data_IF_596944927828
#
_entry.id   IF_596944927828
#
_cell.length_a   1.000
_cell.length_b   1.000
_cell.length_c   1.000
_cell.angle_alpha   90.00
_cell.angle_beta   90.00
_cell.angle_gamma   90.00
#
_symmetry.space_group_name_H-M   'P 1'
#
loop_
_entity.id
_entity.type
_entity.pdbx_description
1 polymer ?
#
# COMPACT_ATOMS: atom_id res chain seq x y z
N UNK A 1 -52.51 -0.86 59.06
CA UNK A 1 -52.86 -1.30 57.95
C UNK A 1 -51.52 -2.09 57.44
N UNK A 2 -51.39 -3.38 57.71
CA UNK A 2 -50.88 -4.92 57.27
C UNK A 2 -50.73 -4.69 55.61
N UNK A 3 -50.13 -4.84 54.77
CA UNK A 3 -49.28 -5.76 53.78
C UNK A 3 -48.05 -6.11 53.15
N UNK A 4 -47.42 -7.19 53.25
CA UNK A 4 -46.88 -7.99 53.16
C UNK A 4 -45.68 -7.75 52.26
N UNK A 5 -44.75 -7.40 52.78
CA UNK A 5 -43.30 -8.36 52.68
C UNK A 5 -43.56 -9.87 51.81
N UNK A 6 -43.40 -10.47 50.53
CA UNK A 6 -43.26 -11.33 50.23
C UNK A 6 -42.92 -11.69 48.99
N UNK A 7 -42.02 -12.28 48.21
CA UNK A 7 -41.55 -12.79 47.08
C UNK A 7 -40.66 -11.74 46.24
N UNK A 8 -39.25 -11.42 47.01
CA UNK A 8 -38.71 -11.16 46.08
C UNK A 8 -37.00 -12.00 45.97
N UNK A 9 -37.25 -13.30 46.67
CA UNK A 9 -36.03 -13.97 47.20
C UNK A 9 -35.99 -15.58 46.07
N UNK A 10 -36.67 -15.31 44.82
CA UNK A 10 -36.61 -16.41 44.06
C UNK A 10 -36.41 -16.20 42.16
N UNK A 11 -35.24 -15.51 41.98
CA UNK A 11 -35.28 -15.11 40.82
C UNK A 11 -33.73 -14.88 40.74
N UNK A 12 -32.52 -15.70 41.81
CA UNK A 12 -31.77 -15.73 41.53
C UNK A 12 -31.02 -17.23 41.98
N UNK A 13 -31.19 -17.79 40.86
CA UNK A 13 -30.60 -19.25 40.27
C UNK A 13 -30.81 -19.41 39.00
N UNK A 14 -30.05 -18.87 38.17
CA UNK A 14 -29.82 -19.04 37.01
C UNK A 14 -28.33 -18.63 36.61
N UNK A 15 -27.76 -19.91 36.64
CA UNK A 15 -26.13 -19.88 36.32
C UNK A 15 -26.07 -20.11 34.88
N UNK A 16 -26.48 -18.99 34.42
CA UNK A 16 -25.26 -19.15 32.61
C UNK A 16 -23.94 -19.54 33.00
N UNK A 17 -23.57 -20.57 32.84
CA UNK A 17 -22.21 -20.95 32.09
C UNK A 17 -21.85 -20.26 31.24
N UNK A 18 -20.90 -19.43 31.91
CA UNK A 18 -19.49 -18.60 30.63
C UNK A 18 -18.63 -19.67 30.62
N UNK A 19 -18.71 -20.18 29.29
CA UNK A 19 -18.10 -21.04 28.68
C UNK A 19 -17.76 -20.02 27.72
N UNK A 20 -16.48 -20.05 27.02
CA UNK A 20 -15.31 -19.20 27.64
C UNK A 20 -15.39 -18.00 26.22
N UNK A 21 -15.13 -16.79 26.33
CA UNK A 21 -14.72 -15.80 25.73
C UNK A 21 -13.82 -15.80 25.00
N UNK A 22 -12.80 -16.78 25.49
CA UNK A 22 -11.28 -17.07 25.33
C UNK A 22 -10.79 -17.30 23.54
N UNK A 23 -12.18 -17.91 22.88
CA UNK A 23 -12.00 -18.43 21.77
C UNK A 23 -12.28 -17.26 20.58
N UNK A 24 -13.22 -16.36 21.43
CA UNK A 24 -13.50 -15.34 20.41
C UNK A 24 -12.18 -13.93 20.53
N UNK A 25 -11.11 -13.99 21.14
CA UNK A 25 -9.75 -13.28 21.54
C UNK A 25 -9.15 -13.26 19.98
N UNK A 26 -8.85 -14.46 19.82
CA UNK A 26 -7.89 -14.83 18.56
C UNK A 26 -8.17 -14.40 17.13
N UNK A 27 -9.51 -14.40 17.48
CA UNK A 27 -10.10 -14.05 16.17
C UNK A 27 -9.89 -12.70 15.44
N UNK A 28 -9.22 -11.66 16.37
CA UNK A 28 -9.47 -10.36 16.25
C UNK A 28 -8.00 -9.77 15.77
N UNK A 29 -7.26 -10.54 16.10
CA UNK A 29 -5.97 -10.10 15.58
C UNK A 29 -5.58 -10.07 13.89
N UNK A 30 -5.00 -8.75 13.41
CA UNK A 30 -5.48 -9.29 12.01
C UNK A 30 -4.47 -9.54 11.47
N UNK A 31 -5.03 -10.39 10.38
CA UNK A 31 -3.91 -11.50 9.66
C UNK A 31 -2.34 -10.90 9.61
N UNK A 32 -2.38 -9.70 9.05
CA UNK A 32 -1.05 -9.31 8.64
C UNK A 32 -0.51 -8.50 10.02
N UNK A 33 -0.89 -8.68 11.03
CA UNK A 33 -0.33 -8.64 12.34
C UNK A 33 0.36 -10.25 12.55
N UNK A 34 -0.71 -11.28 13.33
CA UNK A 34 -0.40 -12.74 13.24
C UNK A 34 0.65 -13.33 12.37
N UNK A 35 0.54 -12.68 11.04
CA UNK A 35 2.03 -13.50 10.43
C UNK A 35 2.73 -12.78 9.61
N UNK A 36 3.17 -11.89 10.82
CA UNK A 36 4.26 -10.90 10.36
C UNK A 36 5.74 -11.53 10.73
N UNK A 37 6.67 -11.87 9.76
CA UNK A 37 7.68 -12.17 9.95
C UNK A 37 8.54 -12.26 11.70
N UNK A 38 8.83 -13.15 11.80
CA UNK A 38 9.73 -13.20 13.15
C UNK A 38 11.42 -13.89 12.72
N UNK A 39 11.44 -14.04 11.67
CA UNK A 39 12.85 -14.41 10.91
C UNK A 39 12.80 -13.70 9.63
N UNK A 40 14.79 -13.09 9.29
CA UNK A 40 14.89 -13.16 8.13
C UNK A 40 14.36 -14.26 6.79
N UNK A 41 14.65 -15.45 7.55
CA UNK A 41 13.89 -16.82 6.45
C UNK A 41 12.41 -16.78 6.28
N UNK A 42 11.62 -16.00 6.99
CA UNK A 42 10.24 -15.68 6.75
C UNK A 42 10.08 -14.65 6.00
N UNK A 43 11.13 -13.95 5.73
CA UNK A 43 10.84 -12.80 4.76
C UNK A 43 10.95 -13.38 3.40
N UNK A 44 9.28 -12.83 2.56
CA UNK A 44 9.16 -13.10 1.04
C UNK A 44 9.66 -11.88 0.59
N UNK A 45 10.55 -12.52 -0.46
CA UNK A 45 11.37 -11.71 -1.49
C UNK A 45 12.31 -10.53 -0.81
N UNK A 46 12.45 -9.71 -1.71
CA UNK A 46 13.88 -8.80 -0.48
C UNK A 46 15.02 -9.47 -0.86
N UNK A 47 15.25 -10.72 -1.35
CA UNK A 47 16.51 -10.86 -1.05
C UNK A 47 18.12 -10.59 -0.98
N UNK A 48 17.96 -9.60 -1.78
CA UNK A 48 19.07 -8.78 -2.19
C UNK A 48 19.68 -7.31 -0.70
N UNK A 49 18.41 -7.48 0.11
CA UNK A 49 18.28 -6.96 1.57
C UNK A 49 18.94 -7.38 2.36
N UNK A 50 18.09 -8.88 2.66
CA UNK A 50 17.96 -9.96 3.39
C UNK A 50 19.96 -10.01 3.51
N UNK A 51 20.44 -10.48 2.28
CA UNK A 51 21.81 -10.63 2.56
C UNK A 51 23.17 -9.80 2.57
N UNK A 52 22.45 -8.76 2.09
CA UNK A 52 23.10 -7.49 2.63
C UNK A 52 23.52 -7.16 4.27
N UNK A 53 22.03 -7.67 4.48
CA UNK A 53 22.09 -7.08 6.25
C UNK A 53 22.33 -8.40 7.20
N UNK A 54 22.67 -9.50 6.78
CA UNK A 54 22.78 -10.91 7.08
C UNK A 54 24.34 -10.75 7.22
N UNK A 55 25.09 -10.40 6.13
CA UNK A 55 26.89 -10.05 6.41
C UNK A 55 26.94 -9.28 6.89
N UNK A 56 26.22 -8.01 7.47
CA UNK A 56 26.38 -6.76 8.07
C UNK A 56 26.52 -7.44 9.59
N UNK A 57 25.07 -7.77 9.81
CA UNK A 57 24.96 -8.61 11.51
C UNK A 57 26.41 -9.68 11.66
N UNK A 58 26.48 -10.85 10.29
CA UNK A 58 27.52 -11.46 10.74
C UNK A 58 28.87 -10.97 11.30
N UNK A 59 29.00 -10.24 10.53
CA UNK A 59 30.31 -9.53 10.35
C UNK A 59 30.51 -8.26 11.47
N UNK A 60 30.04 -8.13 12.15
CA UNK A 60 29.58 -6.85 13.16
C UNK A 60 30.04 -5.40 12.74
N UNK A 61 29.60 -5.49 11.15
CA UNK A 61 30.33 -4.07 10.61
C UNK A 61 28.73 -3.17 10.35
N UNK A 62 28.37 -2.64 11.27
CA UNK A 62 26.85 -2.21 11.36
C UNK A 62 26.91 -0.90 11.01
N UNK A 63 25.93 -0.12 10.07
CA UNK A 63 26.13 0.95 9.75
C UNK A 63 25.50 2.09 10.46
N UNK A 64 25.67 3.22 10.85
CA UNK A 64 25.02 4.09 12.06
C UNK A 64 23.60 4.27 11.47
N UNK A 65 23.29 4.13 10.47
CA UNK A 65 22.10 4.76 9.86
C UNK A 65 21.73 3.77 8.67
N UNK A 66 20.64 3.45 8.66
CA UNK A 66 19.80 2.68 7.37
C UNK A 66 18.67 3.68 6.43
N UNK A 67 18.60 3.51 5.48
CA UNK A 67 17.60 4.32 4.92
C UNK A 67 16.60 3.17 3.68
N UNK A 68 15.61 2.38 4.47
CA UNK A 68 14.81 1.62 3.52
C UNK A 68 13.42 2.42 2.83
N UNK A 69 13.87 2.33 1.48
CA UNK A 69 13.10 2.86 0.59
C UNK A 69 12.24 1.64 -0.34
N UNK A 70 10.90 2.09 -0.55
CA UNK A 70 9.99 1.38 -1.77
C UNK A 70 8.97 1.53 -0.89
N UNK A 71 7.62 0.67 -2.19
CA UNK A 71 6.34 0.41 -1.98
C UNK A 71 5.68 0.67 -0.34
N UNK A 72 4.92 0.95 -0.23
CA UNK A 72 3.81 0.11 1.38
C UNK A 72 3.80 -1.22 0.68
N UNK A 73 3.38 -1.84 2.62
CA UNK A 73 3.71 -2.86 2.55
C UNK A 73 4.49 -3.95 1.77
N UNK A 74 5.83 -3.81 1.52
CA UNK A 74 6.83 -4.55 0.77
C UNK A 74 7.81 -4.87 2.47
N UNK A 75 7.48 -4.78 3.40
CA UNK A 75 8.10 -5.47 4.63
C UNK A 75 9.45 -4.66 5.27
N UNK A 76 9.61 -3.12 5.05
CA UNK A 76 10.32 -1.80 5.63
C UNK A 76 10.46 -2.20 7.28
N UNK A 77 8.97 -2.10 7.67
CA UNK A 77 8.84 -1.71 8.82
C UNK A 77 9.33 -3.20 9.67
N UNK A 78 9.06 -4.15 8.63
CA UNK A 78 9.35 -5.34 9.54
C UNK A 78 10.42 -6.11 9.59
N UNK A 79 11.29 -5.51 8.50
CA UNK A 79 12.89 -5.87 8.63
C UNK A 79 13.62 -4.66 9.33
N UNK A 80 12.86 -3.50 9.51
CA UNK A 80 14.04 -2.66 11.04
C UNK A 80 13.77 -3.25 12.18
N UNK A 81 12.53 -4.18 12.72
CA UNK A 81 12.31 -4.71 13.65
C UNK A 81 13.05 -5.70 14.19
N UNK A 82 13.19 -6.54 12.62
CA UNK A 82 14.29 -7.60 12.33
C UNK A 82 15.43 -7.61 13.01
N UNK A 83 16.27 -6.53 12.70
CA UNK A 83 17.71 -6.15 12.33
C UNK A 83 17.36 -5.36 13.74
N UNK A 84 16.33 -4.75 14.51
CA UNK A 84 16.35 -4.55 15.98
C UNK A 84 16.84 -5.36 16.72
N UNK A 85 16.10 -6.46 16.35
CA UNK A 85 15.82 -8.11 17.21
C UNK A 85 17.52 -8.42 17.35
N UNK A 86 18.17 -8.79 16.25
CA UNK A 86 19.47 -9.36 15.88
C UNK A 86 20.27 -8.64 16.43
N UNK A 87 20.73 -7.57 15.96
CA UNK A 87 21.63 -6.15 17.12
C UNK A 87 21.71 -6.71 18.86
N UNK A 88 19.85 -6.62 19.35
CA UNK A 88 20.15 -6.91 20.65
C UNK A 88 19.51 -8.14 21.25
N UNK A 89 19.61 -8.86 20.22
CA UNK A 89 19.63 -10.10 20.61
C UNK A 89 20.52 -11.03 21.86
N UNK A 90 20.02 -11.56 22.76
CA UNK A 90 21.03 -12.45 24.19
C UNK A 90 21.59 -13.84 23.81
N UNK A 91 20.99 -14.11 23.04
CA UNK A 91 21.20 -15.38 22.65
C UNK A 91 21.47 -15.58 21.40
N UNK A 92 21.77 -14.74 20.37
CA UNK A 92 22.37 -14.79 18.96
C UNK A 92 23.45 -15.61 18.96
N UNK A 93 23.60 -16.73 18.43
CA UNK A 93 25.08 -17.70 17.91
C UNK A 93 26.02 -16.44 17.52
N UNK A 94 27.25 -16.43 18.17
CA UNK A 94 28.49 -15.41 17.60
C UNK A 94 28.43 -16.33 15.82
N UNK A 95 28.50 -15.12 14.84
CA UNK A 95 28.32 -15.62 13.34
C UNK A 95 27.00 -15.89 12.63
N UNK A 96 25.57 -15.91 13.34
CA UNK A 96 24.38 -15.97 12.94
C UNK A 96 24.28 -14.29 12.73
N UNK A 97 23.19 -14.24 11.89
CA UNK A 97 22.12 -13.07 11.96
C UNK A 97 20.93 -13.19 12.60
N UNK A 98 20.09 -14.39 12.86
CA UNK A 98 18.86 -14.62 13.03
C UNK A 98 18.98 -14.39 14.57
N UNK A 99 17.64 -13.48 14.78
CA UNK A 99 16.99 -13.44 16.35
C UNK A 99 16.68 -14.76 17.00
N UNK A 100 16.92 -15.58 18.23
CA UNK A 100 16.34 -16.62 18.76
C UNK A 100 15.12 -16.16 19.21
N UNK A 101 14.19 -15.93 19.18
CA UNK A 101 13.10 -14.66 19.72
C UNK A 101 12.47 -15.51 20.42
N UNK A 102 13.00 -16.10 21.92
CA UNK A 102 12.80 -16.51 23.06
C UNK A 102 13.14 -15.61 24.03
N UNK A 103 14.42 -14.65 23.62
CA UNK A 103 14.84 -13.96 24.63
C UNK A 103 14.57 -12.59 25.26
N UNK A 104 14.41 -12.17 26.61
CA UNK A 104 13.51 -10.55 26.81
C UNK A 104 13.58 -9.96 25.99
N UNK A 105 15.34 -9.44 24.87
CA UNK A 105 15.30 -8.57 24.07
C UNK A 105 14.04 -8.81 23.00
N UNK A 106 14.33 -10.32 22.42
CA UNK A 106 13.21 -10.49 21.47
C UNK A 106 11.79 -10.11 21.46
N UNK A 107 11.21 -10.59 22.62
CA UNK A 107 10.08 -10.81 22.83
C UNK A 107 9.59 -8.86 23.34
N UNK A 108 10.08 -8.65 23.66
CA UNK A 108 9.64 -7.25 24.63
C UNK A 108 9.89 -6.29 23.11
N UNK A 109 10.72 -6.31 22.20
CA UNK A 109 11.09 -5.86 20.69
C UNK A 109 9.63 -6.13 19.70
N UNK A 110 9.15 -7.68 20.01
CA UNK A 110 8.00 -8.03 18.89
C UNK A 110 7.11 -7.18 19.08
N UNK A 111 6.88 -7.41 21.11
CA UNK A 111 6.01 -6.46 21.34
C UNK A 111 5.28 -4.93 21.34
N UNK A 112 6.53 -4.39 20.57
CA UNK A 112 7.26 -2.72 21.10
C UNK A 112 6.90 -1.93 22.68
N UNK A 113 8.14 -3.04 23.17
CA UNK A 113 8.15 -2.44 24.57
C UNK A 113 9.17 -2.63 25.03
N UNK A 114 10.26 -2.67 24.07
CA UNK A 114 11.78 -2.47 24.58
C UNK A 114 12.33 -1.44 24.55
N UNK A 115 12.76 -0.84 26.10
CA UNK A 115 13.51 0.85 26.09
C UNK A 115 14.29 1.03 25.42
N UNK A 116 15.25 0.48 24.73
CA UNK A 116 16.35 0.73 23.86
C UNK A 116 16.05 0.80 22.41
N UNK A 117 14.78 0.44 22.21
CA UNK A 117 14.23 0.30 20.58
C UNK A 117 13.27 1.48 20.66
N UNK A 118 13.49 2.60 20.01
CA UNK A 118 12.02 3.55 19.74
C UNK A 118 11.58 3.51 18.55
N UNK A 119 10.13 2.91 18.45
CA UNK A 119 9.35 2.93 17.27
C UNK A 119 8.36 4.45 16.62
N UNK A 120 8.87 5.27 15.98
CA UNK A 120 8.45 5.91 16.19
C UNK A 120 7.68 6.60 14.73
N UNK A 121 6.47 6.99 14.67
CA UNK A 121 5.71 6.91 13.57
C UNK A 121 5.49 8.59 12.70
N UNK A 122 6.37 8.80 11.75
CA UNK A 122 6.52 10.56 11.60
C UNK A 122 5.19 11.27 11.06
N UNK A 123 4.25 9.99 10.86
CA UNK A 123 2.93 11.03 10.06
C UNK A 123 2.34 11.49 11.25
N UNK A 124 2.56 10.46 12.63
CA UNK A 124 1.88 10.96 13.93
C UNK A 124 2.34 12.28 14.75
N UNK A 125 3.52 12.51 14.38
CA UNK A 125 4.73 12.94 14.94
C UNK A 125 5.55 13.88 14.19
N UNK A 126 5.28 14.75 13.44
CA UNK A 126 5.86 15.54 12.35
C UNK A 126 7.04 16.65 12.95
N UNK A 127 6.50 17.47 14.20
CA UNK A 127 6.93 18.25 14.90
C UNK A 127 8.74 18.29 15.22
N UNK A 128 9.84 19.16 15.20
CA UNK A 128 11.00 19.61 15.54
C UNK A 128 10.97 18.99 16.96
N UNK A 129 10.15 19.69 18.08
CA UNK A 129 9.97 19.46 19.54
C UNK A 129 10.11 17.44 19.84
N UNK A 130 9.16 17.24 18.78
CA UNK A 130 9.20 15.45 18.93
C UNK A 130 10.88 15.02 18.54
N UNK A 131 11.00 15.48 17.46
CA UNK A 131 12.18 15.06 17.28
C UNK A 131 14.08 15.03 18.14
N UNK A 132 13.47 16.17 18.60
CA UNK A 132 14.78 16.96 19.68
C UNK A 132 14.22 15.79 21.00
N UNK A 133 12.84 15.87 21.47
CA UNK A 133 13.05 14.96 23.11
C UNK A 133 13.31 13.65 22.69
N UNK A 134 12.08 12.85 22.04
CA UNK A 134 11.89 11.48 21.42
C UNK A 134 13.44 11.02 21.00
N UNK A 135 14.25 11.39 20.06
CA UNK A 135 15.04 10.99 19.55
C UNK A 135 16.45 11.58 20.05
N UNK A 136 17.35 13.06 19.46
CA UNK A 136 17.83 13.49 20.08
C UNK A 136 18.56 13.48 21.08
N UNK A 137 18.14 14.04 22.52
CA UNK A 137 17.84 14.21 23.79
C UNK A 137 18.42 12.57 24.31
N UNK A 138 17.33 11.36 23.99
CA UNK A 138 17.44 10.41 23.67
C UNK A 138 18.63 9.01 23.70
N UNK A 139 18.97 9.69 22.45
CA UNK A 139 20.28 9.20 21.90
C UNK A 139 21.56 9.63 22.03
N UNK A 140 21.63 10.50 23.35
CA UNK A 140 22.89 10.89 23.88
C UNK A 140 23.06 9.89 25.26
N UNK A 141 21.75 9.16 25.46
CA UNK A 141 21.74 8.23 27.03
C UNK A 141 22.22 6.77 26.34
N UNK A 142 23.21 5.96 27.40
CA UNK A 142 23.81 5.06 26.71
C UNK A 142 22.35 3.80 27.12
N UNK A 143 22.19 2.66 26.37
CA UNK A 143 21.30 1.71 26.30
C UNK A 143 21.74 1.28 27.66
N UNK A 144 20.42 0.71 28.41
CA UNK A 144 20.49 0.48 29.33
C UNK A 144 20.50 -1.04 29.76
N UNK A 145 19.89 -1.83 28.83
CA UNK A 145 19.89 -3.50 28.93
C UNK A 145 20.88 -3.90 27.42
N UNK A 146 20.88 -3.24 26.42
CA UNK A 146 20.92 -3.62 24.98
C UNK A 146 22.20 -3.10 24.75
N UNK A 147 22.51 -3.82 23.56
CA UNK A 147 24.08 -3.55 22.69
C UNK A 147 23.92 -2.05 21.92
N UNK A 148 23.01 -1.97 20.98
CA UNK A 148 22.86 -0.90 20.33
C UNK A 148 21.29 0.16 20.98
N UNK A 149 21.24 1.41 21.28
CA UNK A 149 20.07 1.91 21.02
C UNK A 149 19.55 2.33 19.86
N UNK A 150 18.29 2.28 19.54
CA UNK A 150 18.00 1.81 17.91
C UNK A 150 16.43 2.73 17.94
N UNK A 151 16.64 3.65 16.80
CA UNK A 151 15.56 4.33 16.33
C UNK A 151 14.70 3.93 15.25
N UNK A 152 13.95 3.44 15.22
CA UNK A 152 13.11 3.29 13.95
C UNK A 152 11.73 4.17 13.58
N UNK A 153 12.20 5.10 12.69
CA UNK A 153 11.38 5.88 11.87
C UNK A 153 10.68 5.89 10.68
N UNK A 154 9.79 5.33 10.47
CA UNK A 154 8.32 4.79 9.75
C UNK A 154 7.84 6.48 9.11
N UNK A 155 7.70 6.12 7.83
CA UNK A 155 7.33 7.34 6.95
C UNK A 155 7.74 8.66 7.25
N UNK A 156 9.39 8.37 6.94
CA UNK A 156 10.11 9.57 7.39
C UNK A 156 10.01 10.94 7.08
N UNK A 157 9.29 10.95 5.40
CA UNK A 157 9.25 11.93 5.02
C UNK A 157 8.21 13.22 4.89
N UNK A 158 7.45 12.84 6.24
CA UNK A 158 6.18 13.11 6.91
C UNK A 158 6.87 14.08 7.84
N UNK A 159 8.04 13.84 8.19
CA UNK A 159 8.81 15.56 8.91
C UNK A 159 9.01 16.58 8.51
N UNK A 160 8.93 17.51 9.14
CA UNK A 160 9.02 18.79 9.00
C UNK A 160 9.95 19.11 8.91
N UNK A 161 10.73 20.04 7.75
CA UNK A 161 11.89 20.74 7.74
C UNK A 161 12.65 20.91 8.49
N UNK A 162 12.07 21.73 9.42
CA UNK A 162 13.02 22.31 10.86
C UNK A 162 13.61 20.34 11.58
N UNK A 163 12.66 19.75 11.90
CA UNK A 163 13.35 18.27 12.49
C UNK A 163 14.11 17.42 11.57
N UNK A 164 13.67 17.36 10.14
CA UNK A 164 15.59 17.18 9.54
C UNK A 164 16.18 17.65 10.37
N UNK A 165 16.58 18.98 10.06
CA UNK A 165 17.64 19.95 10.11
C UNK A 165 17.80 19.65 10.98
N UNK A 166 17.77 19.37 12.11
CA UNK A 166 17.60 18.69 13.93
C UNK A 166 18.56 17.35 13.90
N UNK A 167 18.12 16.98 13.10
CA UNK A 167 18.52 15.14 12.76
C UNK A 167 20.00 15.63 12.46
N UNK A 168 20.09 16.41 11.41
CA UNK A 168 21.24 16.23 10.79
C UNK A 168 22.72 16.16 11.96
N UNK A 169 22.87 17.09 12.73
CA UNK A 169 23.66 16.85 13.73
C UNK A 169 23.88 15.63 14.20
N UNK A 170 23.02 14.88 14.72
CA UNK A 170 23.60 13.28 15.18
C UNK A 170 23.60 12.48 14.01
N UNK A 171 22.93 12.57 12.97
CA UNK A 171 23.33 11.81 11.67
C UNK A 171 24.90 11.63 11.39
N UNK A 172 25.29 13.26 11.39
CA UNK A 172 27.00 12.85 11.27
C UNK A 172 27.65 12.90 12.11
N UNK A 173 27.45 12.88 13.46
CA UNK A 173 28.38 12.36 14.26
C UNK A 173 27.65 11.73 15.72
N UNK A 174 27.42 10.53 14.87
CA UNK A 174 26.21 9.59 15.56
C UNK A 174 27.22 8.61 17.05
N UNK A 175 26.63 8.65 18.18
CA UNK A 175 26.85 8.15 19.09
C UNK A 175 27.41 6.35 18.90
N UNK A 176 28.44 6.40 19.31
CA UNK A 176 28.73 4.47 18.68
C UNK A 176 27.69 3.42 19.36
N UNK A 177 26.85 3.92 19.94
CA UNK A 177 25.95 2.59 20.42
C UNK A 177 24.41 3.15 19.88
N UNK A 178 24.43 3.73 19.02
CA UNK A 178 23.12 4.27 18.09
C UNK A 178 22.92 3.53 16.99
N UNK A 179 21.64 3.42 16.46
CA UNK A 179 21.60 3.11 14.89
C UNK A 179 20.19 3.57 14.54
N UNK A 180 20.42 3.91 13.54
CA UNK A 180 18.73 4.83 13.22
C UNK A 180 18.76 4.09 11.80
N UNK A 181 17.26 3.62 11.53
CA UNK A 181 16.48 2.69 10.62
C UNK A 181 15.28 3.63 10.13
N UNK A 182 15.77 4.37 8.97
CA UNK A 182 15.01 5.63 8.45
C UNK A 182 13.76 4.37 7.32
N UNK A 183 12.32 4.85 7.15
CA UNK A 183 11.86 3.83 6.46
C UNK A 183 10.90 4.96 5.99
N UNK A 184 10.33 4.89 4.01
CA UNK A 184 9.76 6.02 3.14
C UNK A 184 9.38 5.09 2.51
N UNK A 185 8.16 5.54 1.82
CA UNK A 185 7.48 5.06 0.65
C UNK A 185 7.77 6.60 -0.77
N UNK A 186 8.47 7.68 0.25
CA UNK A 186 8.57 8.41 -1.07
C UNK A 186 9.47 8.92 -0.79
N UNK A 187 11.28 8.38 -1.07
CA UNK A 187 12.30 8.98 -0.85
C UNK A 187 12.79 10.03 -1.80
N UNK A 188 11.82 10.71 -3.01
CA UNK A 188 12.09 11.88 -3.51
C UNK A 188 11.41 13.11 -2.90
N UNK A 189 10.90 13.00 -1.54
CA UNK A 189 10.65 14.02 -0.80
C UNK A 189 11.69 14.21 0.18
N UNK A 190 12.96 13.00 0.62
CA UNK A 190 13.67 13.14 1.76
C UNK A 190 14.39 14.03 0.74
N UNK A 191 15.18 14.85 2.16
CA UNK A 191 16.48 16.13 1.63
C UNK A 191 17.82 15.43 0.98
N UNK A 192 18.42 15.77 0.22
CA UNK A 192 19.91 14.64 -0.17
C UNK A 192 20.70 14.70 0.98
N UNK A 193 20.62 15.69 1.74
CA UNK A 193 21.61 15.02 2.82
C UNK A 193 21.37 14.60 4.55
N UNK A 194 20.37 14.17 4.12
CA UNK A 194 20.21 12.62 4.69
C UNK A 194 20.34 11.95 4.68
N UNK A 195 19.96 10.99 3.04
CA UNK A 195 20.04 10.30 2.16
C UNK A 195 21.78 9.73 1.94
N UNK A 196 22.90 11.16 1.83
CA UNK A 196 23.81 10.99 1.67
C UNK A 196 24.73 10.15 2.83
N UNK A 197 23.95 10.59 4.12
CA UNK A 197 24.33 9.62 5.45
C UNK A 197 24.25 8.25 5.60
N UNK A 198 23.19 7.56 5.08
CA UNK A 198 22.45 6.80 5.22
C UNK A 198 22.96 5.83 4.22
N UNK A 199 23.27 4.29 4.80
CA UNK A 199 23.25 3.47 3.80
C UNK A 199 21.78 3.08 3.65
N UNK A 200 21.50 2.74 2.27
CA UNK A 200 20.33 2.99 1.43
C UNK A 200 20.18 1.33 1.11
N UNK A 201 18.70 0.98 1.46
CA UNK A 201 18.38 -0.42 0.78
C UNK A 201 16.67 0.07 -0.19
N UNK A 202 16.76 -0.47 -1.09
CA UNK A 202 15.49 -0.04 -2.00
C UNK A 202 14.36 -1.26 -2.02
N UNK A 203 13.43 -1.48 -1.40
CA UNK A 203 12.43 -2.78 -1.47
C UNK A 203 11.88 -2.70 -2.27
N UNK A 204 11.33 -3.95 -3.35
CA UNK A 204 10.35 -3.91 -4.62
C UNK A 204 9.50 -4.13 -4.45
N UNK A 205 8.19 -4.56 -4.93
CA UNK A 205 7.09 -4.81 -4.81
C UNK A 205 7.31 -6.49 -5.15
N UNK A 206 6.50 -6.87 -4.19
CA UNK A 206 6.58 -8.51 -3.88
C UNK A 206 5.89 -9.47 -5.66
N UNK A 207 6.85 -10.24 -6.10
CA UNK A 207 5.96 -10.38 -7.17
C UNK A 207 4.81 -11.88 -7.16
N UNK A 208 3.66 -11.70 -7.86
CA UNK A 208 2.80 -12.89 -7.41
C UNK A 208 3.02 -14.12 -7.40
N UNK A 209 4.36 -14.79 -7.52
CA UNK A 209 4.23 -15.73 -7.52
C UNK A 209 4.38 -16.30 -5.88
N UNK A 210 5.35 -15.22 -5.76
CA UNK A 210 6.00 -15.59 -3.97
C UNK A 210 4.76 -14.89 -3.07
N UNK A 211 4.00 -13.86 -3.54
CA UNK A 211 2.65 -13.45 -2.96
C UNK A 211 1.83 -15.01 -2.97
N UNK A 212 1.34 -15.41 -3.84
CA UNK A 212 0.81 -16.50 -3.91
C UNK A 212 1.27 -17.86 -3.04
N UNK A 213 2.01 -18.15 -2.88
CA UNK A 213 2.84 -19.11 -1.89
C UNK A 213 2.82 -18.43 -0.50
N UNK A 214 2.83 -17.16 -0.35
CA UNK A 214 2.75 -16.66 1.19
C UNK A 214 0.92 -16.75 1.19
N UNK A 215 0.33 -15.96 1.17
CA UNK A 215 -1.01 -16.62 1.10
C UNK A 215 -1.48 -18.20 1.04
N UNK A 216 -1.02 -19.20 0.27
CA UNK A 216 -1.52 -20.58 0.50
C UNK A 216 -1.19 -20.68 1.49
N UNK A 217 0.20 -20.42 1.93
CA UNK A 217 0.80 -20.77 3.35
C UNK A 217 0.06 -20.51 4.35
N UNK A 218 -0.88 -19.29 4.74
CA UNK A 218 -1.85 -18.93 5.58
C UNK A 218 -2.66 -19.39 5.75
N UNK A 219 -3.55 -20.07 4.04
CA UNK A 219 -4.62 -20.69 3.98
C UNK A 219 -4.31 -21.77 4.86
N UNK A 220 -3.24 -22.83 4.91
CA UNK A 220 -3.13 -23.99 5.25
C UNK A 220 -2.90 -23.68 6.74
N UNK A 221 -2.43 -23.33 7.40
CA UNK A 221 -2.34 -22.73 9.00
C UNK A 221 -3.33 -22.72 9.70
N UNK A 222 -4.20 -21.72 8.63
CA UNK A 222 -5.78 -21.24 9.48
C UNK A 222 -6.60 -22.03 8.83
N UNK A 223 -6.52 -23.34 8.27
CA UNK A 223 -7.06 -24.63 7.65
C UNK A 223 -8.55 -24.34 6.94
N UNK A 224 -8.31 -23.54 6.46
CA UNK A 224 -9.22 -22.45 5.59
C UNK A 224 -9.12 -23.02 3.68
N UNK A 225 -9.93 -23.59 2.79
CA UNK A 225 -9.78 -23.45 1.53
C UNK A 225 -9.55 -22.56 0.67
N UNK A 226 -9.12 -21.25 0.12
CA UNK A 226 -9.92 -20.63 -0.87
C UNK A 226 -9.25 -21.05 -2.43
N UNK A 227 -9.76 -20.66 -2.89
CA UNK A 227 -9.78 -21.42 -4.39
C UNK A 227 -8.23 -20.06 -4.81
N UNK A 228 -7.78 -20.84 -5.88
CA UNK A 228 -7.28 -19.98 -6.45
C UNK A 228 -7.26 -18.71 -7.25
N UNK A 229 -8.09 -18.79 -8.08
CA UNK A 229 -8.70 -17.52 -8.52
C UNK A 229 -9.07 -16.46 -7.60
N UNK A 230 -9.37 -16.93 -6.32
CA UNK A 230 -9.94 -15.61 -5.12
C UNK A 230 -8.90 -15.44 -5.29
N UNK A 231 -7.38 -16.21 -4.66
CA UNK A 231 -6.14 -15.54 -4.34
C UNK A 231 -5.60 -14.52 -5.62
N UNK A 232 -5.39 -15.29 -6.49
CA UNK A 232 -5.03 -14.53 -7.59
C UNK A 232 -5.94 -13.37 -7.69
N UNK A 233 -7.23 -12.59 -7.76
CA UNK A 233 -7.49 -11.85 -7.24
C UNK A 233 -7.47 -10.95 -5.92
N UNK A 234 -7.02 -11.51 -5.34
CA UNK A 234 -6.50 -10.27 -3.83
C UNK A 234 -5.21 -10.20 -4.25
N UNK A 235 -4.34 -10.72 -4.93
CA UNK A 235 -2.60 -10.41 -5.17
C UNK A 235 -2.84 -9.18 -6.31
N UNK A 236 -4.14 -9.46 -7.56
CA UNK A 236 -4.38 -8.47 -8.54
C UNK A 236 -4.57 -6.83 -7.78
N UNK A 237 -5.68 -7.20 -6.92
CA UNK A 237 -5.94 -6.05 -6.02
C UNK A 237 -4.90 -4.80 -4.83
N UNK A 238 -4.05 -5.81 -4.48
CA UNK A 238 -2.91 -5.43 -3.66
C UNK A 238 -1.37 -4.71 -4.26
N UNK A 239 -1.49 -5.42 -5.23
CA UNK A 239 -0.44 -4.40 -6.51
C UNK A 239 0.83 -4.83 -5.98
N UNK A 240 1.77 -5.73 -5.46
CA UNK A 240 2.50 -6.42 -4.98
C UNK A 240 2.91 -5.29 -3.29
N UNK A 241 1.27 -4.99 -2.42
CA UNK A 241 1.34 -4.76 -1.14
C UNK A 241 1.25 -6.21 -0.37
N UNK A 242 1.80 -7.08 0.23
CA UNK A 242 1.74 -8.31 0.70
C UNK A 242 0.72 -7.75 2.23
N UNK A 243 1.04 -6.82 2.71
CA UNK A 243 -0.04 -6.00 3.96
C UNK A 243 -1.52 -6.30 3.58
N UNK A 244 -1.76 -5.29 2.39
CA UNK A 244 -3.23 -5.45 1.59
C UNK A 244 -3.59 -6.80 1.45
N UNK A 245 -2.46 -7.80 0.99
CA UNK A 245 -2.81 -9.14 0.22
C UNK A 245 -3.48 -9.77 1.54
N UNK A 246 -2.62 -9.91 2.76
CA UNK A 246 -2.81 -10.44 3.70
C UNK A 246 -4.51 -9.64 4.56
N UNK A 247 -4.68 -8.68 4.17
CA UNK A 247 -5.56 -7.80 5.25
C UNK A 247 -6.76 -8.08 4.25
N UNK A 248 -7.09 -8.55 3.12
CA UNK A 248 -7.93 -8.65 2.00
C UNK A 248 -8.09 -10.12 2.44
N UNK A 249 -7.51 -11.04 2.64
CA UNK A 249 -7.12 -12.54 3.27
C UNK A 249 -7.83 -12.73 4.14
N UNK A 250 -7.66 -11.74 5.27
CA UNK A 250 -8.35 -11.84 6.45
C UNK A 250 -9.92 -11.20 6.17
N UNK A 251 -10.52 -10.26 5.55
CA UNK A 251 -11.61 -10.05 5.40
C UNK A 251 -12.40 -11.13 4.63
N UNK A 252 -11.71 -11.67 3.80
CA UNK A 252 -12.19 -13.00 3.37
C UNK A 252 -12.62 -14.48 4.03
N UNK A 253 -11.42 -14.33 5.34
CA UNK A 253 -11.87 -15.15 6.49
C UNK A 253 -12.58 -15.28 7.98
N UNK A 254 -13.11 -13.96 7.60
CA UNK A 254 -14.58 -13.47 8.49
C UNK A 254 -15.69 -13.52 8.57
N UNK A 255 -15.66 -14.34 6.57
CA UNK A 255 -16.97 -15.05 6.35
C UNK A 255 -17.47 -16.28 7.22
N UNK A 256 -16.46 -16.86 7.99
CA UNK A 256 -16.49 -17.98 8.90
C UNK A 256 -16.82 -19.44 7.85
N UNK A 257 -16.19 -19.32 6.52
CA UNK A 257 -16.75 -20.62 6.12
C UNK A 257 -15.25 -21.30 5.68
N UNK A 258 -15.68 -22.79 5.60
CA UNK A 258 -14.08 -23.69 5.59
C UNK A 258 -14.07 -23.52 4.21
N UNK A 259 -14.80 -23.02 3.07
CA UNK A 259 -14.44 -23.14 1.78
C UNK A 259 -15.09 -21.90 0.90
N UNK A 260 -14.08 -21.65 0.20
CA UNK A 260 -14.15 -20.05 0.08
C UNK A 260 -14.03 -20.26 -1.55
N UNK A 261 -15.15 -20.26 -2.48
CA UNK A 261 -14.96 -19.89 -3.90
C UNK A 261 -15.50 -18.69 -4.76
N UNK A 262 -15.06 -18.15 -5.50
CA UNK A 262 -15.62 -16.83 -6.04
C UNK A 262 -16.28 -16.20 -6.01
N UNK A 263 -17.75 -17.23 -5.72
CA UNK A 263 -18.65 -16.61 -5.36
C UNK A 263 -18.92 -16.02 -3.98
N UNK A 264 -18.83 -16.93 -3.19
CA UNK A 264 -18.34 -16.23 -1.13
C UNK A 264 -17.34 -15.19 -1.44
N UNK A 265 -16.37 -15.13 -2.04
CA UNK A 265 -15.51 -14.25 -1.79
C UNK A 265 -16.38 -12.65 -2.65
N UNK A 266 -17.09 -12.88 -3.40
CA UNK A 266 -17.68 -11.74 -4.17
C UNK A 266 -18.48 -10.71 -3.15
N UNK A 267 -18.60 -11.35 -1.94
CA UNK A 267 -18.79 -10.56 -1.03
C UNK A 267 -18.46 -9.63 -0.40
N UNK A 268 -16.89 -10.11 -0.03
CA UNK A 268 -15.78 -8.83 0.34
C UNK A 268 -15.14 -8.52 -0.33
N UNK A 269 -14.91 -9.35 -1.90
CA UNK A 269 -14.13 -8.64 -3.06
C UNK A 269 -15.29 -8.42 -4.09
N UNK A 270 -15.78 -7.06 -4.29
CA UNK A 270 -16.67 -7.40 -5.34
C UNK A 270 -16.40 -7.35 -6.53
N UNK A 271 -16.93 -7.45 -7.51
CA UNK A 271 -16.09 -8.46 -9.03
C UNK A 271 -15.18 -6.97 -9.67
N UNK A 272 -14.64 -7.57 -10.38
CA UNK A 272 -13.31 -6.43 -10.80
C UNK A 272 -14.15 -5.60 -11.21
N UNK A 273 -13.61 -4.34 -11.03
CA UNK A 273 -13.93 -2.89 -11.51
C UNK A 273 -13.19 -2.88 -12.84
N UNK A 274 -12.57 -3.62 -13.54
CA UNK A 274 -12.08 -4.10 -14.27
C UNK A 274 -13.06 -4.43 -15.73
N UNK A 275 -14.37 -5.06 -14.99
CA UNK A 275 -15.31 -5.84 -16.49
C UNK A 275 -16.31 -4.32 -16.23
N UNK A 276 -16.36 -3.79 -15.25
CA UNK A 276 -17.27 -2.47 -15.47
C UNK A 276 -16.02 -1.78 -16.64
N UNK A 277 -15.48 -1.28 -16.43
CA UNK A 277 -14.59 -0.40 -17.40
C UNK A 277 -14.26 -1.52 -18.45
N UNK A 278 -14.03 -2.48 -18.77
CA UNK A 278 -13.91 -2.70 -20.14
C UNK A 278 -15.16 -2.46 -21.15
N UNK A 279 -16.55 -2.87 -20.24
CA UNK A 279 -17.82 -2.47 -20.47
C UNK A 279 -18.05 -0.86 -20.93
N UNK A 280 -17.65 0.07 -20.07
CA UNK A 280 -17.57 1.59 -20.69
C UNK A 280 -16.87 1.22 -22.01
N UNK A 281 -15.44 1.05 -21.76
CA UNK A 281 -14.99 1.36 -23.33
C UNK A 281 -15.82 0.74 -24.55
N UNK A 282 -16.28 -0.60 -24.32
CA UNK A 282 -17.34 -1.16 -25.60
C UNK A 282 -18.40 -0.54 -25.88
N UNK A 283 -19.13 0.15 -24.71
CA UNK A 283 -20.27 1.18 -24.80
C UNK A 283 -19.52 2.38 -25.88
N UNK A 284 -18.63 2.99 -25.39
CA UNK A 284 -17.68 4.18 -26.07
C UNK A 284 -17.43 3.92 -27.69
N UNK A 285 -16.92 2.40 -28.26
CA UNK A 285 -16.78 2.12 -29.24
C UNK A 285 -17.60 1.83 -29.89
N UNK A 286 -18.70 1.28 -29.80
CA UNK A 286 -20.08 0.84 -29.95
C UNK A 286 -20.58 2.49 -30.14
N UNK A 287 -20.12 3.09 -29.79
CA UNK A 287 -21.41 4.74 -29.64
C UNK A 287 -22.71 4.28 -28.65
N UNK A 288 -22.33 3.77 -27.86
CA UNK A 288 -24.05 3.70 -27.11
C UNK A 288 -23.65 4.29 -25.60
N UNK A 289 -24.19 5.80 -25.92
CA UNK A 289 -24.29 6.85 -24.71
C UNK A 289 -24.91 6.37 -23.90
N UNK A 290 -26.02 5.99 -24.38
CA UNK A 290 -27.52 5.70 -22.87
C UNK A 290 -26.84 4.75 -22.12
N UNK A 291 -25.93 3.64 -22.61
CA UNK A 291 -25.59 2.21 -21.74
C UNK A 291 -24.58 2.98 -20.85
N UNK A 292 -23.77 3.92 -21.61
CA UNK A 292 -22.65 4.35 -20.94
C UNK A 292 -22.65 5.44 -20.30
N UNK A 293 -23.84 6.10 -19.73
CA UNK A 293 -24.63 6.75 -18.85
C UNK A 293 -25.15 6.25 -17.62
N UNK A 294 -26.13 5.23 -18.15
CA UNK A 294 -26.88 3.93 -17.29
C UNK A 294 -26.03 3.35 -16.54
N UNK A 295 -24.51 2.82 -16.80
CA UNK A 295 -23.24 2.18 -16.16
C UNK A 295 -22.82 3.72 -15.14
N UNK A 296 -22.80 4.52 -15.79
CA UNK A 296 -22.04 5.45 -15.08
C UNK A 296 -22.93 5.67 -13.63
N UNK A 297 -24.53 6.01 -13.71
CA UNK A 297 -25.11 6.03 -12.60
C UNK A 297 -25.01 5.25 -11.78
N UNK A 298 -25.22 3.85 -12.25
CA UNK A 298 -24.98 2.55 -11.45
C UNK A 298 -23.41 2.78 -10.36
N UNK A 299 -22.64 3.27 -11.62
CA UNK A 299 -21.38 3.07 -10.71
C UNK A 299 -21.67 3.91 -9.31
N UNK A 300 -21.95 4.94 -9.29
CA UNK A 300 -22.19 5.78 -8.75
C UNK A 300 -23.24 5.65 -7.27
N UNK A 301 -24.37 4.59 -7.80
CA UNK A 301 -25.20 4.81 -6.88
C UNK A 301 -24.49 3.49 -6.28
N UNK A 302 -23.79 2.57 -6.94
CA UNK A 302 -22.89 1.60 -5.49
C UNK A 302 -21.72 2.46 -5.02
N UNK A 303 -21.60 3.75 -5.09
CA UNK A 303 -20.56 4.02 -4.33
C UNK A 303 -19.15 4.00 -4.94
N UNK A 304 -19.17 3.71 -5.89
CA UNK A 304 -17.73 3.33 -6.72
C UNK A 304 -16.84 4.81 -6.55
N UNK A 305 -15.79 4.39 -6.11
CA UNK A 305 -14.80 6.24 -6.58
C UNK A 305 -14.74 6.48 -7.82
N UNK A 306 -14.81 7.27 -8.04
CA UNK A 306 -14.91 7.45 -9.44
C UNK A 306 -13.29 7.57 -10.11
N UNK A 307 -12.57 8.79 -8.99
CA UNK A 307 -11.10 9.08 -9.75
C UNK A 307 -10.41 7.57 -9.75
N UNK A 308 -10.62 6.28 -8.89
CA UNK A 308 -10.55 5.02 -9.12
C UNK A 308 -10.70 4.59 -10.60
N UNK A 309 -12.01 5.15 -10.87
CA UNK A 309 -12.29 4.19 -12.50
C UNK A 309 -11.76 4.77 -13.36
N UNK A 310 -11.26 6.18 -13.26
CA UNK A 310 -10.73 6.64 -14.15
C UNK A 310 -9.25 6.89 -14.16
N UNK A 311 -8.39 5.91 -13.06
CA UNK A 311 -7.17 5.57 -13.04
C UNK A 311 -7.44 3.82 -13.87
N UNK A 312 -8.33 3.15 -13.56
CA UNK A 312 -8.61 2.06 -14.32
C UNK A 312 -8.91 2.26 -15.46
N UNK A 313 -9.69 2.72 -16.08
CA UNK A 313 -10.15 2.76 -17.43
C UNK A 313 -8.71 3.36 -18.26
N UNK A 314 -7.92 4.42 -17.43
CA UNK A 314 -6.77 4.72 -18.24
C UNK A 314 -5.54 3.51 -18.62
N UNK A 315 -5.36 3.11 -17.31
CA UNK A 315 -4.64 1.61 -17.38
C UNK A 315 -5.13 0.76 -18.44
N UNK A 316 -6.63 0.81 -18.65
CA UNK A 316 -7.03 -0.74 -19.29
C UNK A 316 -7.07 -0.11 -20.97
N UNK A 317 -7.01 1.40 -21.21
CA UNK A 317 -6.75 2.15 -22.28
C UNK A 317 -5.65 1.71 -22.82
N UNK A 318 -4.22 2.33 -21.65
CA UNK A 318 -2.43 1.96 -22.27
C UNK A 318 -2.72 0.14 -22.25
N UNK A 319 -3.15 -0.26 -21.89
CA UNK A 319 -2.98 -1.88 -21.79
C UNK A 319 -3.40 -2.06 -23.47
N UNK A 320 -4.40 -2.08 -24.08
CA UNK A 320 -5.17 -1.47 -25.06
C UNK A 320 -4.16 -1.48 -26.47
N UNK A 321 -3.70 -0.18 -26.06
CA UNK A 321 -2.99 -0.10 -27.14
C UNK A 321 -1.11 -0.63 -27.18
N UNK A 322 -0.58 -0.92 -25.94
CA UNK A 322 0.26 -1.69 -26.66
C UNK A 322 0.00 -2.77 -27.07
N UNK A 323 -1.15 -3.90 -26.44
CA UNK A 323 -1.85 -5.23 -26.80
C UNK A 323 -1.92 -5.03 -29.04
N UNK A 324 -2.02 -4.04 -28.96
CA UNK A 324 -2.16 -2.98 -30.73
C UNK A 324 -1.22 -3.38 -31.33
N UNK A 325 -0.06 -2.89 -30.62
CA UNK A 325 1.43 -2.81 -31.15
C UNK A 325 2.28 -4.07 -30.67
N UNK A 326 2.29 -4.44 -29.73
CA UNK A 326 2.66 -5.53 -29.80
C UNK A 326 2.17 -7.38 -29.93
N UNK A 327 1.26 -7.25 -30.02
CA UNK A 327 0.64 -8.59 -29.94
C UNK A 327 0.27 -9.31 -28.61
N UNK A 328 0.75 -8.50 -27.44
CA UNK A 328 1.03 -9.35 -26.04
C UNK A 328 0.40 -8.43 -25.55
N UNK A 329 -0.47 -9.24 -24.06
CA UNK A 329 -1.43 -8.11 -23.43
C UNK A 329 -0.62 -8.37 -22.14
N UNK A 330 0.12 -7.14 -21.38
CA UNK A 330 0.85 -6.60 -20.56
C UNK A 330 0.02 -6.59 -19.69
N UNK A 331 0.34 -7.43 -18.50
CA UNK A 331 -0.37 -7.37 -17.17
C UNK A 331 -0.92 -8.59 -16.75
N UNK A 332 -1.30 -9.15 -15.26
CA UNK A 332 -2.12 -10.10 -14.40
C UNK A 332 -3.27 -9.58 -14.84
N UNK A 333 -4.38 -10.39 -15.53
CA UNK A 333 -5.67 -9.99 -16.04
C UNK A 333 -6.05 -11.25 -15.94
N UNK A 334 -7.76 -11.70 -15.59
CA UNK A 334 -8.47 -12.79 -15.77
C UNK A 334 -8.50 -13.19 -17.04
N UNK A 335 -8.85 -14.79 -17.59
CA UNK A 335 -8.87 -14.95 -18.61
C UNK A 335 -9.76 -14.39 -19.40
N UNK A 336 -10.84 -14.18 -18.71
CA UNK A 336 -12.07 -13.11 -19.99
C UNK A 336 -11.56 -11.89 -19.84
N UNK A 337 -11.11 -11.31 -18.86
CA UNK A 337 -10.66 -9.94 -19.18
C UNK A 337 -9.66 -9.93 -20.45
N UNK A 338 -8.76 -10.78 -20.80
CA UNK A 338 -7.90 -10.84 -21.32
C UNK A 338 -8.23 -11.23 -22.45
N UNK A 339 -9.61 -12.26 -23.06
CA UNK A 339 -10.06 -12.05 -24.10
C UNK A 339 -10.95 -11.20 -24.72
N UNK A 340 -11.72 -10.06 -23.96
CA UNK A 340 -12.20 -9.19 -24.04
C UNK A 340 -10.89 -7.90 -24.39
N UNK A 341 -9.93 -7.88 -23.38
CA UNK A 341 -8.73 -6.69 -24.32
C UNK A 341 -7.94 -6.92 -25.33
N UNK A 342 -8.54 -8.23 -25.98
CA UNK A 342 -7.59 -8.67 -27.07
C UNK A 342 -8.90 -8.48 -28.31
N UNK A 343 -9.67 -8.50 -27.77
CA UNK A 343 -11.58 -8.22 -28.69
C UNK A 343 -11.18 -6.76 -29.28
N UNK A 344 -11.37 -6.24 -27.98
CA UNK A 344 -11.51 -4.64 -28.00
C UNK A 344 -9.94 -3.81 -28.68
N UNK A 345 -8.78 -4.30 -28.76
CA UNK A 345 -7.43 -4.56 -29.21
C UNK A 345 -7.69 -3.98 -30.76
N UNK A 346 -8.82 -5.13 -31.04
CA UNK A 346 -8.60 -5.95 -32.88
C UNK A 346 -9.86 -4.22 -33.46
N UNK A 347 -10.42 -4.54 -32.22
CA UNK A 347 -12.34 -3.78 -33.26
C UNK A 347 -11.68 -2.37 -32.88
N UNK A 348 -10.79 -1.42 -31.67
CA UNK A 348 -11.12 -0.11 -31.72
C UNK A 348 -9.60 0.65 -32.95
N UNK A 349 -10.09 1.16 -33.70
CA UNK A 349 -9.31 1.96 -34.60
C UNK A 349 -8.30 2.93 -33.50
N UNK A 350 -6.54 2.49 -34.29
CA UNK A 350 -5.31 3.45 -32.99
C UNK A 350 -5.71 4.85 -32.82
N UNK A 351 -6.17 5.39 -33.65
CA UNK A 351 -6.57 6.60 -33.70
C UNK A 351 -7.32 7.36 -32.76
N UNK A 352 -8.28 6.22 -33.07
CA UNK A 352 -10.41 6.66 -31.89
C UNK A 352 -8.98 6.40 -30.08
N UNK A 353 -8.56 4.85 -30.53
CA UNK A 353 -7.99 4.75 -28.79
C UNK A 353 -7.06 6.09 -28.38
N UNK A 354 -6.24 6.40 -28.72
CA UNK A 354 -5.29 7.74 -29.00
C UNK A 354 -6.13 8.60 -28.11
N UNK A 355 -6.89 9.26 -29.19
CA UNK A 355 -8.22 10.36 -28.46
C UNK A 355 -8.85 10.28 -27.60
N UNK A 356 -9.08 8.79 -27.31
CA UNK A 356 -9.77 8.65 -26.06
C UNK A 356 -9.08 8.40 -24.98
N UNK A 357 -8.08 7.85 -25.06
CA UNK A 357 -6.79 8.03 -24.29
C UNK A 357 -6.52 9.69 -23.23
N UNK A 358 -6.04 10.53 -24.38
CA UNK A 358 -5.72 11.74 -24.11
C UNK A 358 -7.15 12.90 -23.68
N UNK A 359 -8.65 12.52 -24.14
CA UNK A 359 -9.24 12.98 -23.60
C UNK A 359 -9.85 12.29 -21.97
N UNK A 360 -9.68 11.20 -21.77
CA UNK A 360 -9.67 10.41 -20.67
C UNK A 360 -8.73 11.04 -19.70
N UNK A 361 -7.48 11.38 -19.73
CA UNK A 361 -6.40 12.26 -19.21
C UNK A 361 -6.90 13.34 -18.61
N UNK A 362 -7.35 14.30 -19.70
CA UNK A 362 -7.57 15.79 -19.39
C UNK A 362 -9.13 15.75 -18.61
N UNK A 363 -10.33 14.54 -18.75
CA UNK A 363 -11.72 14.61 -17.83
C UNK A 363 -10.98 14.11 -16.33
N UNK A 364 -9.93 13.48 -15.97
CA UNK A 364 -9.39 12.97 -14.47
C UNK A 364 -9.05 14.17 -14.03
N UNK A 365 -8.31 15.34 -14.70
CA UNK A 365 -7.62 16.42 -13.97
C UNK A 365 -9.50 16.94 -13.20
N UNK A 366 -10.00 17.35 -14.30
CA UNK A 366 -11.37 17.54 -14.18
C UNK A 366 -12.15 17.21 -12.66
N UNK A 367 -11.78 16.10 -12.88
CA UNK A 367 -12.49 15.31 -11.16
C UNK A 367 -12.80 15.93 -10.13
N UNK A 368 -11.36 16.49 -9.51
CA UNK A 368 -11.15 17.15 -8.41
C UNK A 368 -11.47 18.61 -8.00
N UNK A 369 -12.04 19.51 -9.28
CA UNK A 369 -12.35 20.25 -9.14
C UNK A 369 -14.11 20.04 -9.44
N UNK A 370 -14.73 19.73 -9.77
CA UNK A 370 -15.59 19.32 -10.42
C UNK A 370 -16.27 19.24 -8.87
N UNK A 371 -17.57 19.92 -8.79
CA UNK A 371 -18.66 20.17 -7.84
C UNK A 371 -19.73 18.69 -8.17
N UNK A 372 -19.59 18.13 -9.22
CA UNK A 372 -20.43 17.03 -9.50
C UNK A 372 -19.41 16.21 -10.03
N UNK A 373 -19.08 14.91 -9.04
CA UNK A 373 -18.40 14.00 -8.92
C UNK A 373 -18.14 13.47 -10.76
N UNK A 374 -19.39 12.62 -10.72
CA UNK A 374 -19.88 12.07 -12.26
C UNK A 374 -19.49 12.86 -13.53
N UNK A 375 -20.09 14.18 -13.46
CA UNK A 375 -19.78 14.92 -14.57
C UNK A 375 -18.62 14.86 -15.54
N UNK A 376 -17.34 14.60 -15.16
CA UNK A 376 -16.29 14.59 -16.39
C UNK A 376 -16.48 13.56 -17.23
N UNK A 377 -16.65 12.13 -16.22
CA UNK A 377 -17.02 10.99 -16.93
C UNK A 377 -17.92 10.72 -18.03
N UNK A 378 -19.42 11.57 -17.41
CA UNK A 378 -20.52 12.11 -18.14
C UNK A 378 -19.97 12.58 -19.31
N UNK A 379 -19.64 13.50 -19.47
CA UNK A 379 -18.66 14.59 -20.99
C UNK A 379 -18.35 13.71 -21.50
N UNK A 380 -17.21 12.94 -20.73
CA UNK A 380 -16.58 12.01 -22.06
C UNK A 380 -17.41 10.93 -22.36
N UNK A 381 -18.04 10.11 -22.10
CA UNK A 381 -19.02 9.55 -22.53
C UNK A 381 -19.93 10.35 -23.40
N UNK A 382 -20.71 11.88 -23.18
CA UNK A 382 -21.48 12.24 -24.29
C UNK A 382 -20.31 13.05 -25.78
N UNK A 383 -19.14 13.36 -25.30
CA UNK A 383 -18.47 13.40 -26.24
C UNK A 383 -18.08 12.27 -27.53
N UNK A 384 -17.60 11.57 -26.90
CA UNK A 384 -17.61 10.27 -27.27
C UNK A 384 -18.32 9.60 -28.18
N UNK A 385 -19.65 9.31 -28.02
CA UNK A 385 -20.35 9.10 -28.58
C UNK A 385 -21.22 9.82 -29.31
N UNK A 386 -21.08 11.33 -29.15
CA UNK A 386 -21.78 11.86 -29.93
C UNK A 386 -20.96 12.93 -31.14
N UNK A 387 -19.62 12.66 -31.20
CA UNK A 387 -18.56 12.51 -32.71
C UNK A 387 -18.40 11.84 -33.50
N UNK A 388 -19.60 11.24 -33.97
CA UNK A 388 -19.86 10.55 -34.87
C UNK A 388 -20.52 11.39 -36.23
N UNK A 389 -20.55 12.57 -35.77
CA UNK A 389 -21.13 13.36 -37.01
C UNK A 389 -19.95 14.78 -37.27
N UNK A 390 -18.96 14.92 -37.01
CA UNK A 390 -18.04 15.78 -37.34
C UNK A 390 -17.62 15.49 -37.93
N UNK A 391 -16.35 15.25 -39.03
CA UNK A 391 -15.82 14.82 -40.19
C UNK A 391 -14.66 16.21 -39.79
N UNK A 392 -13.58 15.81 -39.89
CA UNK A 392 -12.61 17.08 -40.45
C UNK A 392 -12.47 18.41 -39.41
N UNK A 393 -11.96 18.14 -37.74
CA UNK A 393 -11.68 19.16 -37.37
C UNK A 393 -9.82 19.10 -37.49
N UNK A 394 -9.87 20.19 -39.13
CA UNK A 394 -7.87 20.28 -38.83
C UNK A 394 -7.62 21.27 -37.77
N UNK A 395 -5.93 20.88 -37.19
CA UNK A 395 -5.65 21.43 -36.23
C UNK A 395 -5.83 23.29 -36.10
N UNK A 396 -6.52 23.82 -35.39
CA UNK A 396 -6.73 25.23 -35.43
C UNK A 396 -4.98 26.07 -34.88
N UNK A 397 -3.78 25.99 -35.90
CA UNK A 397 -2.61 26.40 -35.88
C UNK A 397 -3.15 28.06 -35.71
N UNK A 398 -3.26 28.15 -34.42
CA UNK A 398 -3.43 30.03 -33.86
C UNK A 398 -1.64 29.84 -33.14
N UNK A 399 -1.03 30.40 -34.08
CA UNK A 399 0.23 31.32 -33.47
C UNK A 399 0.33 32.14 -31.62
N UNK A 400 0.30 31.52 -30.88
CA UNK A 400 0.59 32.68 -30.01
C UNK A 400 1.28 33.77 -30.16
N UNK A 401 0.52 34.97 -29.83
CA UNK A 401 0.92 36.64 -30.36
C UNK A 401 2.06 36.73 -30.10
N UNK A 402 3.00 37.49 -30.83
CA UNK A 402 3.96 38.00 -30.76
C UNK A 402 4.64 39.13 -29.76
N UNK A 403 5.08 38.62 -28.89
CA UNK A 403 5.81 39.39 -27.47
C UNK A 403 6.38 40.74 -28.31
N UNK A 404 5.50 41.90 -28.01
CA UNK A 404 6.68 43.32 -28.90
C UNK A 404 7.47 43.66 -27.79
N UNK A 405 8.80 43.40 -27.69
CA UNK A 405 10.04 43.82 -26.97
C UNK A 405 10.03 45.58 -27.32
N UNK A 406 9.31 46.34 -26.19
CA UNK A 406 9.60 47.89 -26.45
C UNK A 406 10.92 48.12 -25.51
N UNK A 407 11.82 48.57 -25.95
CA UNK A 407 13.03 48.99 -25.40
C UNK A 407 12.48 50.38 -25.00
N UNK A 408 12.99 50.75 -23.60
CA UNK A 408 13.07 52.05 -23.44
C UNK A 408 13.89 53.00 -23.86
N UNK A 409 13.39 54.35 -24.17
CA UNK A 409 14.21 55.31 -24.77
C UNK A 409 14.73 56.29 -23.79
N UNK A 410 16.30 55.87 -23.87
CA UNK A 410 17.23 57.16 -22.91
C UNK A 410 16.62 58.94 -23.44
N UNK A 411 16.22 59.69 -22.66
CA UNK A 411 16.49 60.72 -22.57
C UNK A 411 16.88 61.44 -21.13
N UNK A 412 17.84 62.46 -20.87
CA UNK A 412 18.23 63.38 -20.51
C UNK A 412 18.39 63.22 -19.07
#
# INVERSE_FOLDING_TARGET
VERSETSLSQLVNGQRSFAPLRMTIDFMTTIYRKYRPQKFADLVGQEHVIQTLENEIATGKIAHAYLFSGPRGTGKTTVARLLAKALNCENRAENKFEPCNECVACESISAGRYIDVLEIDAASHTGVDNVRENIIENAQFKPTKASYKIFIIDEVHMLSPSAFNALLKTLEEPPAHVVFVLATTELHKLPATIISRCQRFNFKKISPELMLGRLEGICRDEKIKVSKEVLERIILKSDGCLRDAESLLGQIFSLNLKNIGTEEAELVLPSSKIDNVLLFIDCLNKNTGREALELIKKLTEEGEVLDQFFFDLIEALRVIMITQTSGEVSGDYSADALKKIKALAKEIPTKKLIRLLEKTLLRRLETKQSPVPQLPLELLAVEFTSDVNSGDDEPDNKNPPAVTNKKPSAKG
#
